data_IF_094160700592
#
_entry.id   IF_094160700592
#
_cell.length_a   1.000
_cell.length_b   1.000
_cell.length_c   1.000
_cell.angle_alpha   90.00
_cell.angle_beta   90.00
_cell.angle_gamma   90.00
#
_symmetry.space_group_name_H-M   'P 1'
#
loop_
_entity.id
_entity.type
_entity.pdbx_description
1 polymer ?
#
# COMPACT_ATOMS: atom_id res chain seq x y z
N UNK A 1 8.53 -5.31 12.28
CA UNK A 1 7.75 -5.50 10.71
C UNK A 1 7.43 -4.77 10.12
N UNK A 2 8.21 -4.61 8.48
CA UNK A 2 7.70 -3.36 7.56
C UNK A 2 6.46 -4.13 6.88
N UNK A 3 5.35 -2.92 6.67
CA UNK A 3 4.23 -3.85 5.76
C UNK A 3 4.27 -2.62 4.65
N UNK A 4 4.43 -2.92 2.97
CA UNK A 4 4.14 -1.98 1.76
C UNK A 4 2.51 -2.25 2.08
N UNK A 5 1.80 -0.99 2.04
CA UNK A 5 0.32 -1.27 1.91
C UNK A 5 0.03 -0.55 0.51
N UNK A 6 -0.66 -1.02 -0.24
CA UNK A 6 -1.07 -0.68 -1.87
C UNK A 6 -2.32 -0.97 -1.79
N UNK A 7 -2.90 -0.13 -1.79
CA UNK A 7 -4.59 0.13 -1.64
C UNK A 7 -5.11 -0.13 -3.28
N UNK A 8 -4.25 0.28 -4.29
CA UNK A 8 -5.05 -0.03 -5.90
C UNK A 8 -6.00 0.76 -6.21
N UNK A 9 -6.93 0.78 -7.02
CA UNK A 9 -8.05 1.03 -7.59
C UNK A 9 -9.50 0.73 -6.87
N UNK A 10 -10.44 1.20 -7.25
CA UNK A 10 -11.73 0.59 -7.03
C UNK A 10 -12.09 0.30 -5.39
N UNK A 11 -12.48 -0.81 -5.44
CA UNK A 11 -12.72 -1.00 -3.78
C UNK A 11 -11.64 -1.19 -2.59
N UNK A 12 -9.98 -1.67 -3.82
CA UNK A 12 -8.95 -1.78 -2.79
C UNK A 12 -8.51 -0.34 -1.76
N UNK A 13 -8.77 0.42 -2.13
CA UNK A 13 -8.90 1.42 -0.38
C UNK A 13 -9.71 1.48 0.39
N UNK A 14 -10.94 1.26 -0.41
CA UNK A 14 -11.88 0.92 1.02
C UNK A 14 -11.72 -0.33 1.54
N UNK A 15 -11.26 -1.55 1.53
CA UNK A 15 -11.08 -2.75 1.67
C UNK A 15 -9.91 -2.54 2.84
N UNK A 16 -8.81 -2.44 1.75
CA UNK A 16 -7.35 -2.00 2.85
C UNK A 16 -7.48 -0.81 3.78
N UNK A 17 -8.11 0.20 3.75
CA UNK A 17 -7.99 1.01 5.03
C UNK A 17 -8.87 0.07 6.33
N UNK A 18 -9.68 -1.01 5.91
CA UNK A 18 -10.39 -1.34 7.10
C UNK A 18 -9.39 -2.86 7.64
N UNK A 19 -8.76 -3.47 6.67
CA UNK A 19 -7.42 -4.43 6.85
C UNK A 19 -5.94 -3.50 7.59
N UNK A 20 -6.18 -2.65 7.51
CA UNK A 20 -5.08 -1.73 8.12
C UNK A 20 -5.63 -1.61 9.90
N UNK A 21 -6.76 -1.19 9.62
CA UNK A 21 -7.44 -0.67 10.80
C UNK A 21 -7.63 -2.02 12.08
N UNK A 22 -7.72 -3.23 11.15
CA UNK A 22 -7.62 -4.31 12.36
C UNK A 22 -6.18 -4.57 12.65
N UNK A 23 -5.04 -4.38 11.73
CA UNK A 23 -3.77 -4.83 12.15
C UNK A 23 -3.26 -3.47 13.02
N UNK A 24 -3.90 -2.21 13.10
CA UNK A 24 -3.68 -1.45 13.97
C UNK A 24 -4.13 -1.60 15.66
N UNK A 25 -5.61 -2.51 15.36
CA UNK A 25 -5.93 -3.21 16.97
C UNK A 25 -5.03 -4.14 17.11
N UNK A 26 -4.34 -4.70 16.82
CA UNK A 26 -3.09 -6.07 17.74
C UNK A 26 -2.56 -5.13 18.42
N UNK A 27 -1.66 -5.66 19.60
CA UNK A 27 -0.87 -5.22 20.28
C UNK A 27 0.62 -5.24 19.80
N UNK A 28 0.46 -5.12 18.25
CA UNK A 28 2.19 -5.86 17.93
C UNK A 28 2.65 -4.36 17.03
N UNK A 29 3.75 -4.08 16.98
CA UNK A 29 4.27 -2.74 16.24
C UNK A 29 4.86 -3.01 14.88
N UNK A 30 3.89 -2.59 14.13
CA UNK A 30 3.95 -2.49 12.49
C UNK A 30 4.27 -1.12 12.06
N UNK A 31 5.25 -1.70 11.02
CA UNK A 31 6.02 0.37 10.11
C UNK A 31 4.84 0.13 9.11
N UNK A 32 3.89 0.77 8.68
CA UNK A 32 3.02 0.23 7.34
C UNK A 32 3.49 1.73 7.12
N UNK A 33 3.85 1.26 5.15
CA UNK A 33 3.95 2.80 4.40
C UNK A 33 2.89 2.04 3.33
N UNK A 34 2.68 3.18 2.71
CA UNK A 34 1.36 3.23 2.01
C UNK A 34 2.29 3.45 0.24
N UNK A 35 2.47 3.18 -0.82
CA UNK A 35 2.26 3.37 -2.05
C UNK A 35 1.30 2.92 -3.22
N UNK A 36 0.96 4.09 -4.62
CA UNK A 36 0.08 3.92 -5.32
C UNK A 36 0.77 2.90 -6.41
N UNK A 37 -0.21 2.04 -6.89
CA UNK A 37 0.16 0.71 -7.92
C UNK A 37 -1.93 0.89 -8.52
N UNK A 38 -1.56 -0.12 -9.63
CA UNK A 38 -2.41 0.07 -10.74
C UNK A 38 -2.96 1.42 -11.21
N UNK A 39 -4.20 1.70 -11.76
CA UNK A 39 -4.29 3.15 -11.98
C UNK A 39 -4.17 4.07 -11.54
N UNK A 40 -3.79 4.38 -9.98
CA UNK A 40 -3.73 5.25 -9.05
C UNK A 40 -2.19 5.43 -9.26
N UNK A 41 -1.20 3.95 -9.33
CA UNK A 41 0.04 4.29 -9.59
C UNK A 41 0.64 4.78 -11.14
N UNK A 42 -0.55 4.58 -12.58
CA UNK A 42 -0.92 4.96 -13.41
C UNK A 42 -0.67 7.08 -13.47
N UNK A 43 -1.62 7.00 -12.64
CA UNK A 43 -1.63 8.63 -12.79
C UNK A 43 -0.54 9.51 -11.49
N UNK A 44 -0.33 8.52 -10.97
CA UNK A 44 0.96 9.49 -10.02
C UNK A 44 2.19 9.33 -10.95
N UNK A 45 2.30 8.74 -11.95
CA UNK A 45 3.47 8.21 -12.68
C UNK A 45 3.97 8.15 -13.80
N UNK A 46 2.46 7.34 -14.69
CA UNK A 46 2.86 7.08 -15.90
C UNK A 46 2.70 5.64 -16.30
N UNK A 47 3.02 4.58 -15.31
CA UNK A 47 3.38 3.46 -15.03
C UNK A 47 2.32 2.63 -13.94
N UNK A 48 1.70 1.67 -14.26
CA UNK A 48 0.86 0.62 -13.18
C UNK A 48 1.43 0.48 -11.93
N UNK A 49 3.00 0.20 -12.14
CA UNK A 49 3.79 0.21 -11.26
C UNK A 49 5.03 0.90 -10.89
N UNK A 50 4.57 1.89 -10.40
CA UNK A 50 5.98 3.11 -10.06
C UNK A 50 7.14 2.34 -9.61
N UNK A 51 8.30 2.81 -10.03
CA UNK A 51 9.62 2.69 -9.64
C UNK A 51 9.96 2.54 -7.89
N UNK A 52 9.26 3.79 -7.69
CA UNK A 52 9.21 3.83 -5.82
C UNK A 52 8.15 2.74 -5.22
N UNK A 53 7.03 2.54 -5.77
CA UNK A 53 5.92 1.66 -5.42
C UNK A 53 7.07 0.04 -5.18
N UNK A 54 7.77 -0.28 -6.42
CA UNK A 54 8.55 -1.29 -6.33
C UNK A 54 9.90 -1.73 -5.49
N UNK A 55 10.25 -0.48 -5.26
CA UNK A 55 10.97 -0.26 -4.20
C UNK A 55 10.91 -0.89 -2.71
N UNK A 56 9.94 0.46 -2.63
CA UNK A 56 9.19 0.07 -1.37
C UNK A 56 9.01 -1.06 -1.10
N UNK A 57 8.06 -2.26 -1.94
CA UNK A 57 7.50 -3.60 -1.77
C UNK A 57 8.43 -4.38 -1.40
N UNK A 58 10.04 -4.22 -2.16
CA UNK A 58 11.58 -4.92 -1.91
C UNK A 58 12.36 -4.49 -0.81
N UNK A 59 11.83 -3.50 0.23
CA UNK A 59 12.40 -3.45 1.18
C UNK A 59 11.26 -3.51 2.49
N UNK A 60 10.10 -3.96 2.02
CA UNK A 60 9.60 -4.35 3.24
C UNK A 60 9.38 -5.54 3.37
#
# INVERSE_FOLDING_TARGET
>A
MKIAVLPGDGIGPEIVTEAVKVLNALDEKFELEQAPVGGAGYEASGHPLPDATLKLAKEA
#
